data_IF_255888633074
#
_entry.id   IF_255888633074
#
_cell.length_a   1.000
_cell.length_b   1.000
_cell.length_c   1.000
_cell.angle_alpha   90.00
_cell.angle_beta   90.00
_cell.angle_gamma   90.00
#
_symmetry.space_group_name_H-M   'P 1'
#
loop_
_entity.id
_entity.type
_entity.pdbx_description
1 polymer ?
#
# COMPACT_ATOMS: atom_id res chain seq x y z
N UNK A 1 9.29 -27.56 -2.07
CA UNK A 1 9.75 -26.53 -2.78
C UNK A 1 10.99 -26.17 -2.27
N UNK A 2 12.05 -25.83 -3.00
CA UNK A 2 13.53 -26.11 -2.23
C UNK A 2 14.05 -24.41 -2.51
N UNK A 3 13.39 -23.48 -2.45
CA UNK A 3 13.33 -22.23 -1.84
C UNK A 3 13.22 -21.42 -0.51
N UNK A 4 12.89 -22.24 0.36
CA UNK A 4 12.74 -22.21 1.97
C UNK A 4 14.34 -21.47 2.63
N UNK A 5 15.47 -21.78 2.18
CA UNK A 5 16.42 -22.37 2.54
C UNK A 5 17.54 -20.48 2.25
N UNK A 6 17.04 -20.09 1.38
CA UNK A 6 17.86 -18.52 1.05
C UNK A 6 16.72 -17.45 1.04
N UNK A 7 17.48 -16.25 1.86
CA UNK A 7 16.88 -14.61 2.03
C UNK A 7 17.14 -14.39 0.64
N UNK A 8 15.79 -14.77 -0.23
CA UNK A 8 15.69 -14.38 -1.44
C UNK A 8 14.63 -13.26 -1.29
N UNK A 9 14.99 -12.27 -1.55
CA UNK A 9 14.81 -10.50 -2.12
C UNK A 9 13.99 -10.56 -3.29
N UNK A 10 12.74 -11.06 -3.26
CA UNK A 10 12.10 -10.52 -4.90
C UNK A 10 12.03 -9.24 -5.37
N UNK A 11 11.62 -8.25 -4.60
CA UNK A 11 12.03 -6.89 -4.76
C UNK A 11 13.33 -6.40 -5.68
N UNK A 12 14.48 -6.74 -5.41
CA UNK A 12 15.40 -6.50 -5.75
C UNK A 12 15.53 -7.06 -7.53
N UNK A 13 15.16 -8.13 -7.87
CA UNK A 13 15.51 -8.91 -8.89
C UNK A 13 14.76 -7.86 -10.52
N UNK A 14 15.25 -8.25 -11.52
CA UNK A 14 14.90 -7.62 -12.50
C UNK A 14 13.44 -8.21 -13.12
N UNK A 15 12.86 -7.21 -13.03
CA UNK A 15 11.38 -7.49 -13.49
C UNK A 15 11.55 -8.47 -14.96
N UNK A 16 10.38 -9.30 -15.28
CA UNK A 16 10.25 -9.86 -16.39
C UNK A 16 9.71 -8.61 -17.25
N UNK A 17 8.98 -7.90 -16.84
CA UNK A 17 8.34 -6.90 -17.62
C UNK A 17 8.89 -6.07 -17.33
N UNK A 18 9.58 -4.91 -18.44
CA UNK A 18 10.27 -3.88 -19.04
C UNK A 18 9.36 -2.36 -19.16
N UNK A 19 8.23 -2.83 -19.83
CA UNK A 19 7.17 -1.70 -20.63
C UNK A 19 6.60 -1.42 -19.24
N UNK A 20 6.97 -0.36 -18.02
CA UNK A 20 6.42 -0.21 -17.34
C UNK A 20 6.18 1.43 -17.16
N UNK A 21 4.85 1.77 -16.91
CA UNK A 21 4.78 3.05 -16.84
C UNK A 21 4.04 3.19 -15.02
N UNK A 22 4.42 4.31 -14.96
CA UNK A 22 4.09 5.08 -13.12
C UNK A 22 3.36 6.03 -13.17
N UNK A 23 2.38 6.14 -13.64
CA UNK A 23 1.32 7.33 -13.92
C UNK A 23 0.89 7.90 -12.07
N UNK A 24 0.62 6.45 -11.57
CA UNK A 24 -0.06 7.15 -10.52
C UNK A 24 1.38 7.59 -9.20
N UNK A 25 2.55 6.75 -9.50
CA UNK A 25 3.49 7.63 -8.64
C UNK A 25 4.19 8.84 -8.97
N UNK A 26 4.11 9.18 -10.47
CA UNK A 26 4.37 10.39 -11.38
C UNK A 26 2.96 11.50 -10.25
N UNK A 27 2.04 11.64 -10.63
CA UNK A 27 0.85 12.26 -9.77
C UNK A 27 1.11 12.33 -8.26
N UNK A 28 1.49 11.00 -7.55
CA UNK A 28 1.82 11.76 -6.50
C UNK A 28 3.24 12.23 -5.85
N UNK A 29 4.06 12.50 -6.93
CA UNK A 29 5.69 12.62 -6.73
C UNK A 29 5.33 14.48 -7.21
N UNK A 30 4.01 14.71 -8.32
CA UNK A 30 3.77 16.39 -8.52
C UNK A 30 3.35 17.03 -7.31
N UNK A 31 2.15 16.33 -6.68
CA UNK A 31 1.17 16.86 -5.67
C UNK A 31 2.16 16.85 -4.27
N UNK A 32 3.94 16.35 -4.25
CA UNK A 32 4.75 16.47 -3.20
C UNK A 32 5.82 17.30 -3.74
N UNK A 33 5.64 17.87 -4.93
CA UNK A 33 6.49 18.39 -5.31
C UNK A 33 7.94 17.90 -5.30
N UNK A 34 8.33 16.65 -6.03
CA UNK A 34 9.13 15.90 -5.90
C UNK A 34 9.61 15.68 -7.31
N UNK A 35 10.69 16.00 -8.01
CA UNK A 35 11.06 16.18 -9.42
C UNK A 35 11.12 14.59 -9.87
N UNK A 36 10.54 13.52 -10.62
CA UNK A 36 10.18 12.59 -11.10
C UNK A 36 11.54 12.73 -12.38
N UNK A 37 12.36 12.11 -12.13
CA UNK A 37 13.92 11.69 -12.99
C UNK A 37 14.70 9.86 -12.76
N UNK A 38 15.45 10.09 -13.81
CA UNK A 38 16.27 8.51 -13.49
C UNK A 38 16.90 8.28 -12.11
N UNK A 39 17.03 9.08 -11.53
CA UNK A 39 18.17 9.37 -10.47
C UNK A 39 17.23 8.73 -9.17
N UNK A 40 15.89 9.58 -9.35
CA UNK A 40 14.56 9.00 -8.20
C UNK A 40 14.61 7.29 -7.82
N UNK A 41 14.54 7.01 -9.62
CA UNK A 41 13.91 5.73 -9.47
C UNK A 41 15.53 4.96 -9.28
N UNK A 42 16.67 5.19 -9.75
CA UNK A 42 17.49 4.62 -8.64
C UNK A 42 17.96 4.66 -7.62
N UNK A 43 17.77 5.47 -7.17
CA UNK A 43 17.84 6.10 -5.24
C UNK A 43 16.43 5.10 -4.52
N UNK A 44 15.32 4.53 -5.48
CA UNK A 44 14.18 4.06 -4.79
C UNK A 44 14.17 2.13 -4.94
N UNK A 45 15.50 2.47 -5.86
CA UNK A 45 15.53 1.01 -6.20
C UNK A 45 14.82 0.18 -7.16
N UNK A 46 13.76 1.34 -7.70
CA UNK A 46 12.71 0.81 -8.68
C UNK A 46 13.30 0.32 -10.27
N UNK A 47 14.73 0.94 -10.79
CA UNK A 47 15.79 0.47 -11.79
C UNK A 47 17.32 0.99 -11.14
N UNK A 48 17.53 -0.69 -11.77
CA UNK A 48 19.39 -0.39 -11.76
C UNK A 48 20.15 0.77 -12.69
N UNK A 49 21.05 0.50 -12.61
CA UNK A 49 21.80 2.08 -12.77
C UNK A 49 22.17 1.76 -14.48
N UNK A 50 21.84 0.17 -14.98
CA UNK A 50 22.19 -0.02 -16.28
C UNK A 50 20.51 0.51 -16.65
N UNK A 51 19.40 0.64 -16.39
CA UNK A 51 18.24 1.58 -17.06
C UNK A 51 16.93 0.29 -16.83
N UNK A 52 17.24 -1.00 -16.34
CA UNK A 52 16.47 -2.28 -15.92
C UNK A 52 15.80 -2.13 -14.52
N UNK A 53 14.51 -1.73 -14.74
CA UNK A 53 13.05 -2.05 -13.82
C UNK A 53 13.47 -3.38 -13.10
N UNK A 54 13.17 -3.41 -11.72
CA UNK A 54 13.11 -4.03 -10.87
C UNK A 54 11.99 -4.45 -10.49
N UNK A 55 11.77 -6.02 -9.98
CA UNK A 55 10.35 -5.91 -8.94
C UNK A 55 9.82 -4.94 -8.45
N UNK A 56 10.63 -4.49 -7.64
CA UNK A 56 9.89 -3.36 -6.67
C UNK A 56 9.41 -2.35 -7.52
N UNK A 57 9.94 -1.85 -9.00
CA UNK A 57 9.88 -1.32 -9.75
C UNK A 57 8.45 -1.44 -10.85
N UNK A 58 8.53 -3.16 -10.73
CA UNK A 58 6.91 -3.40 -11.42
C UNK A 58 5.96 -3.05 -10.19
N UNK A 59 5.95 -3.64 -9.10
CA UNK A 59 5.46 -3.45 -7.89
C UNK A 59 4.70 -1.87 -7.80
N UNK A 60 5.37 -0.84 -7.63
CA UNK A 60 5.22 -0.05 -7.69
C UNK A 60 3.96 0.80 -9.30
N UNK A 61 4.79 0.28 -10.75
CA UNK A 61 3.94 0.83 -11.68
C UNK A 61 2.70 0.14 -11.83
N UNK A 62 1.98 0.83 -12.59
CA UNK A 62 0.79 0.78 -13.50
C UNK A 62 -0.05 -0.42 -13.43
N UNK A 63 1.22 -1.40 -14.18
CA UNK A 63 1.31 -2.94 -14.68
C UNK A 63 2.06 -4.05 -13.45
N UNK A 64 1.46 -3.37 -11.73
CA UNK A 64 2.02 -4.09 -10.74
C UNK A 64 0.71 -5.72 -10.80
N UNK A 65 1.06 -7.01 -10.57
CA UNK A 65 0.32 -7.82 -10.62
C UNK A 65 -0.55 -7.99 -9.26
N UNK A 66 -0.42 -7.11 -8.29
CA UNK A 66 -0.80 -7.33 -7.13
C UNK A 66 -2.35 -6.71 -7.48
N UNK A 67 -3.07 -7.27 -6.59
CA UNK A 67 -4.52 -6.88 -6.15
C UNK A 67 -4.78 -6.67 -4.22
N UNK A 68 -5.11 -5.66 -3.80
CA UNK A 68 -5.25 -5.90 -1.92
C UNK A 68 -7.14 -5.58 -2.39
N UNK A 69 -7.51 -6.51 -1.39
CA UNK A 69 -9.16 -6.94 -1.20
C UNK A 69 -9.06 -5.84 0.37
N UNK A 70 -10.16 -5.21 0.49
CA UNK A 70 -10.70 -5.06 1.74
C UNK A 70 -11.75 -5.45 1.57
N UNK A 71 -12.34 -6.22 3.05
CA UNK A 71 -14.00 -6.76 3.49
C UNK A 71 -14.15 -6.14 4.23
N UNK A 72 -15.10 -5.56 4.29
CA UNK A 72 -16.15 -4.94 5.44
C UNK A 72 -17.05 -5.69 6.11
N UNK A 73 -17.23 -5.97 7.64
CA UNK A 73 -18.35 -6.86 8.21
C UNK A 73 -18.71 -5.67 8.75
N UNK A 74 -20.19 -5.91 10.00
CA UNK A 74 -20.84 -5.72 11.01
C UNK A 74 -20.08 -6.07 12.10
N UNK A 75 -20.92 -5.75 13.23
CA UNK A 75 -20.64 -6.11 14.54
C UNK A 75 -21.00 -7.64 14.86
N UNK A 76 -21.91 -8.28 13.71
CA UNK A 76 -22.08 -9.79 13.66
C UNK A 76 -21.27 -10.60 12.51
N UNK A 77 -19.99 -9.91 12.13
CA UNK A 77 -19.37 -10.15 11.37
C UNK A 77 -20.29 -10.69 10.38
N UNK A 78 -21.36 -10.23 9.31
CA UNK A 78 -21.66 -10.26 8.77
C UNK A 78 -20.93 -9.50 7.17
N UNK A 79 -20.90 -10.24 6.39
CA UNK A 79 -20.30 -9.37 4.46
C UNK A 79 -20.78 -8.26 4.70
N UNK A 80 -20.54 -6.88 4.68
CA UNK A 80 -21.26 -5.86 4.06
C UNK A 80 -20.61 -5.44 2.77
N UNK A 81 -19.79 -5.54 2.21
CA UNK A 81 -18.63 -4.99 0.93
C UNK A 81 -17.55 -5.21 1.05
N UNK A 82 -17.32 -5.76 -0.10
CA UNK A 82 -15.98 -5.82 -0.31
C UNK A 82 -15.13 -4.81 -1.90
N UNK A 83 -14.42 -4.10 -1.88
CA UNK A 83 -13.39 -3.22 -2.25
C UNK A 83 -11.97 -4.19 -3.30
N UNK A 84 -11.48 -4.41 -4.50
CA UNK A 84 -11.08 -4.76 -4.70
C UNK A 84 -10.03 -3.77 -5.54
N UNK A 85 -8.37 -3.21 -5.25
CA UNK A 85 -7.53 -2.57 -5.56
C UNK A 85 -6.81 -3.49 -6.56
N UNK A 86 -6.28 -2.28 -7.53
CA UNK A 86 -5.59 -3.35 -8.70
C UNK A 86 -4.82 -2.32 -9.25
N UNK A 87 -3.41 -2.42 -10.11
CA UNK A 87 -2.52 -1.54 -10.31
C UNK A 87 -1.25 -1.01 -9.07
N UNK A 88 -0.53 -0.05 -9.28
CA UNK A 88 0.22 0.91 -8.51
C UNK A 88 0.52 0.01 -6.75
N UNK A 89 0.80 -0.31 -6.64
CA UNK A 89 1.10 -0.79 -4.63
C UNK A 89 1.15 0.48 -3.95
N UNK A 90 1.32 1.44 -4.95
CA UNK A 90 1.50 2.47 -3.71
C UNK A 90 -0.28 3.07 -3.70
N UNK A 91 -0.82 3.12 -5.24
CA UNK A 91 -2.60 3.68 -5.12
C UNK A 91 -3.25 2.08 -4.10
N UNK A 92 -2.68 1.47 -4.29
CA UNK A 92 -3.50 -0.05 -3.11
C UNK A 92 -2.96 0.53 -1.88
N UNK A 93 -1.67 1.05 -1.31
CA UNK A 93 -1.46 1.58 -0.19
C UNK A 93 -2.76 2.55 0.42
N UNK A 94 -2.12 3.57 -0.27
CA UNK A 94 -3.38 5.25 0.06
C UNK A 94 -4.60 4.46 0.10
N UNK A 95 -5.33 4.08 -1.05
CA UNK A 95 -6.53 3.43 -1.25
C UNK A 95 -7.21 2.92 0.40
N UNK A 96 -6.19 1.99 0.63
CA UNK A 96 -6.28 1.13 2.16
C UNK A 96 -6.50 1.73 3.22
N UNK A 97 -5.17 3.05 2.89
CA UNK A 97 -5.49 3.93 4.30
C UNK A 97 -6.55 5.00 4.34
N UNK A 98 -7.22 5.55 3.27
CA UNK A 98 -8.25 6.08 2.90
C UNK A 98 -9.40 4.94 2.87
N UNK A 99 -9.94 4.21 3.17
CA UNK A 99 -10.39 3.03 3.30
C UNK A 99 -10.86 3.06 4.79
N UNK A 100 -9.89 2.62 5.71
CA UNK A 100 -9.59 2.21 7.05
C UNK A 100 -9.99 3.46 8.09
N UNK A 101 -9.31 4.81 7.54
CA UNK A 101 -9.67 6.01 7.94
C UNK A 101 -11.27 6.09 7.99
N UNK A 102 -11.95 6.19 6.81
CA UNK A 102 -13.35 6.08 6.85
C UNK A 102 -14.00 5.13 8.09
N UNK A 103 -13.69 4.09 7.79
CA UNK A 103 -14.17 3.14 8.73
C UNK A 103 -13.90 2.92 10.35
N UNK A 104 -13.15 4.36 10.44
CA UNK A 104 -12.60 4.24 12.26
C UNK A 104 -13.63 5.03 12.81
N UNK A 105 -14.55 4.03 13.87
CA UNK A 105 -15.48 4.72 14.00
C UNK A 105 -14.87 6.27 14.92
N UNK A 106 -15.94 7.19 15.26
CA UNK A 106 -15.75 7.84 16.37
C UNK A 106 -17.00 8.04 17.17
N UNK A 107 -16.69 7.99 18.51
CA UNK A 107 -17.19 7.98 19.31
C UNK A 107 -16.87 9.63 19.89
N UNK A 108 -18.14 10.40 20.47
CA UNK A 108 -18.58 11.42 21.05
C UNK A 108 -18.93 11.64 21.91
N UNK A 109 -18.26 12.13 23.27
CA UNK A 109 -19.22 12.29 24.71
C UNK A 109 -19.34 14.09 24.58
N UNK A 110 -19.76 14.33 25.54
CA UNK A 110 -20.18 15.51 25.92
C UNK A 110 -19.59 15.78 27.29
N UNK A 111 -18.51 16.69 27.60
CA UNK A 111 -17.82 16.71 29.15
C UNK A 111 -18.44 17.82 29.27
N UNK A 112 -19.28 17.15 30.42
CA UNK A 112 -20.35 17.79 32.17
C UNK A 112 -19.09 18.81 32.31
N UNK A 113 -18.20 18.83 32.38
CA UNK A 113 -17.22 19.88 33.23
C UNK A 113 -16.88 20.57 32.27
N UNK A 114 -16.47 20.85 31.41
CA UNK A 114 -15.61 21.41 30.00
C UNK A 114 -17.43 22.45 29.19
N UNK A 115 -18.50 21.97 29.26
CA UNK A 115 -19.59 21.73 28.30
C UNK A 115 -19.34 21.73 26.88
N UNK A 116 -17.94 20.69 26.36
CA UNK A 116 -17.38 20.86 25.19
C UNK A 116 -17.55 19.07 24.97
N UNK A 117 -18.05 19.15 23.59
CA UNK A 117 -18.06 17.48 22.95
C UNK A 117 -16.55 17.51 22.55
N UNK A 118 -16.26 16.05 23.02
CA UNK A 118 -15.09 15.45 23.21
C UNK A 118 -15.30 14.30 22.20
N UNK A 119 -14.89 14.61 20.49
CA UNK A 119 -14.78 13.20 19.80
C UNK A 119 -13.26 12.28 20.03
N UNK A 120 -13.61 10.83 19.68
CA UNK A 120 -12.63 10.58 20.18
C UNK A 120 -12.95 9.18 19.14
N UNK A 121 -11.39 8.87 18.38
CA UNK A 121 -11.85 7.68 17.20
C UNK A 121 -10.88 6.40 17.49
N UNK A 122 -11.68 5.37 17.64
CA UNK A 122 -11.70 3.98 17.83
C UNK A 122 -10.21 3.74 18.21
N UNK A 123 -9.79 3.96 16.63
CA UNK A 123 -8.30 3.82 16.70
C UNK A 123 -7.46 5.05 16.68
N UNK A 124 -6.33 5.31 17.03
CA UNK A 124 -5.45 6.50 16.92
C UNK A 124 -5.05 6.46 15.28
N UNK A 125 -4.52 7.37 14.55
CA UNK A 125 -4.60 7.17 13.08
C UNK A 125 -3.03 6.50 12.89
N UNK A 126 -1.71 7.30 14.18
CA UNK A 126 -0.60 6.76 13.84
C UNK A 126 -0.60 5.27 13.93
N UNK A 127 -1.99 4.73 15.26
CA UNK A 127 -1.68 2.81 15.05
C UNK A 127 -2.57 2.43 13.44
N UNK A 128 -2.95 2.95 13.12
CA UNK A 128 -3.82 2.52 12.01
C UNK A 128 -2.74 1.91 10.71
N UNK A 129 -1.99 4.02 10.22
CA UNK A 129 -1.07 3.43 9.65
C UNK A 129 -0.07 2.55 9.81
N UNK A 130 0.32 2.36 10.83
CA UNK A 130 1.82 1.83 10.82
C UNK A 130 0.96 -0.01 11.09
N UNK A 131 -0.08 -0.25 11.28
CA UNK A 131 -0.41 -1.58 11.08
C UNK A 131 -1.18 -1.70 9.61
N UNK A 132 -1.45 -0.89 8.55
CA UNK A 132 -1.19 -1.29 7.53
C UNK A 132 -0.04 -1.19 6.58
N UNK A 133 1.06 0.05 7.17
CA UNK A 133 2.23 0.04 6.25
C UNK A 133 3.14 -1.48 6.72
N UNK A 134 2.75 -1.86 7.88
CA UNK A 134 3.22 -3.45 8.51
C UNK A 134 2.78 -4.61 7.77
N UNK A 135 2.11 -4.25 7.28
CA UNK A 135 1.33 -5.17 6.38
C UNK A 135 1.95 -5.49 5.29
N UNK A 136 1.78 -4.25 4.49
CA UNK A 136 2.25 -3.98 2.85
C UNK A 136 3.92 -4.02 3.10
N UNK A 137 4.50 -3.84 3.59
CA UNK A 137 6.03 -4.09 3.77
C UNK A 137 6.54 -5.32 3.81
N UNK A 138 5.72 -6.12 5.01
CA UNK A 138 5.85 -7.34 5.12
C UNK A 138 5.28 -8.47 4.34
N UNK A 139 4.57 -8.13 3.71
CA UNK A 139 3.62 -9.20 2.64
C UNK A 139 4.83 -9.28 1.86
N UNK A 140 4.78 -10.94 1.88
CA UNK A 140 5.64 -11.69 0.28
C UNK A 140 4.87 -11.98 -0.79
N UNK A 141 5.33 -10.73 -1.40
CA UNK A 141 5.14 -10.88 -3.07
C UNK A 141 5.56 -12.08 -3.95
N UNK A 142 6.21 -12.56 -3.67
CA UNK A 142 6.96 -13.68 -4.37
C UNK A 142 5.54 -14.81 -4.61
N UNK A 143 4.72 -14.99 -3.16
CA UNK A 143 3.84 -16.00 -2.78
C UNK A 143 2.81 -15.86 -3.44
N UNK A 144 2.57 -14.29 -3.44
CA UNK A 144 1.51 -13.41 -3.86
C UNK A 144 1.14 -13.44 -5.60
N UNK A 145 2.25 -13.50 -6.35
CA UNK A 145 2.33 -13.72 -7.51
C UNK A 145 1.65 -14.95 -8.02
N UNK A 146 2.20 -16.12 -7.60
CA UNK A 146 2.28 -16.65 -7.88
C UNK A 146 0.97 -18.09 -7.92
N UNK A 147 0.11 -17.49 -6.79
CA UNK A 147 -1.45 -18.05 -6.45
C UNK A 147 -2.14 -17.12 -7.50
N UNK A 148 -1.90 -17.18 -8.66
CA UNK A 148 -3.56 -16.71 -9.70
C UNK A 148 -3.37 -18.01 -10.40
#
# INVERSE_FOLDING_TARGET
>A
MIMESSHYVYEVDISVEQELTFRYFEQVCEEKQIEVNTKLFIGLNLMRPKGQFTNLGLLISDQSPIAVKIAEYDDEMNFKLKKTIKGSLLKALIETQEQTERLNDITAIIDTKSWKRIETTSYPGNSLLEIILNAFCHTDFLSAQISK
#
